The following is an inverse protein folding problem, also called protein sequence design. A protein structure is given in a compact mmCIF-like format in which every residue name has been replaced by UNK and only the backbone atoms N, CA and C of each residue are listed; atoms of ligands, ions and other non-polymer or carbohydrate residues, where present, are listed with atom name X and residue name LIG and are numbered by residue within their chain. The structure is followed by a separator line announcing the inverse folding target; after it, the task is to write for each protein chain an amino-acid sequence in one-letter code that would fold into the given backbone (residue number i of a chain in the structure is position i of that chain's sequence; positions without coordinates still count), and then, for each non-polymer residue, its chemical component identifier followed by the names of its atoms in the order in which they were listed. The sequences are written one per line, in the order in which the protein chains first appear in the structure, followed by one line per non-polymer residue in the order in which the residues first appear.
data_IF_393526519527
#
_entry.id   IF_393526519527
#
_cell.length_a   1.000
_cell.length_b   1.000
_cell.length_c   1.000
_cell.angle_alpha   90.00
_cell.angle_beta   90.00
_cell.angle_gamma   90.00
#
_symmetry.space_group_name_H-M   'P 1'
#
loop_
_entity.id
_entity.type
_entity.pdbx_description
1 polymer ?
#
# COMPACT_ATOMS: atom_id res chain seq x y z
N UNK A 1 -50.99 -56.12 -4.01
CA UNK A 1 -51.01 -54.84 -3.69
C UNK A 1 -49.28 -54.48 -3.02
N UNK A 2 -48.23 -53.36 -3.68
CA UNK A 2 -47.45 -53.18 -3.80
C UNK A 2 -47.43 -51.43 -3.84
N UNK A 3 -47.34 -50.98 -2.69
CA UNK A 3 -47.10 -49.52 -2.15
C UNK A 3 -45.44 -48.89 -2.29
N UNK A 4 -45.34 -48.43 -3.66
CA UNK A 4 -43.98 -48.15 -3.48
C UNK A 4 -44.18 -46.40 -3.28
N UNK A 5 -42.73 -46.76 -1.76
CA UNK A 5 -43.17 -44.93 -1.46
C UNK A 5 -41.64 -44.67 -2.36
N UNK A 6 -42.19 -43.40 -2.68
CA UNK A 6 -41.77 -42.42 -3.40
C UNK A 6 -40.83 -41.71 -2.70
N UNK A 7 -39.14 -42.01 -2.00
CA UNK A 7 -38.55 -40.73 -1.04
C UNK A 7 -37.95 -39.73 -1.92
N UNK A 8 -38.43 -38.34 -2.31
CA UNK A 8 -37.88 -37.45 -2.35
C UNK A 8 -37.07 -36.41 -1.60
N UNK A 9 -35.83 -36.66 -2.53
CA UNK A 9 -34.63 -36.25 -1.60
C UNK A 9 -34.65 -35.10 -2.00
N UNK A 10 -34.64 -34.06 -0.97
CA UNK A 10 -34.75 -32.12 -1.23
C UNK A 10 -32.99 -31.99 -1.48
N UNK A 11 -32.32 -31.93 -2.61
CA UNK A 11 -30.78 -31.17 -2.64
C UNK A 11 -31.05 -29.67 -2.24
N UNK A 12 -30.82 -29.42 -0.78
CA UNK A 12 -30.56 -28.54 -0.19
C UNK A 12 -28.71 -27.59 -0.82
N UNK A 13 -28.95 -26.81 -1.90
CA UNK A 13 -28.07 -26.27 -2.65
C UNK A 13 -27.56 -25.22 -1.43
N UNK A 14 -26.72 -25.53 -0.61
CA UNK A 14 -25.83 -24.10 0.17
C UNK A 14 -25.24 -23.55 -0.88
N UNK A 15 -25.27 -22.31 -1.29
CA UNK A 15 -24.30 -21.28 -2.01
C UNK A 15 -23.67 -20.74 -0.84
N UNK A 16 -22.17 -21.52 -0.73
CA UNK A 16 -21.10 -20.48 -0.61
C UNK A 16 -21.56 -19.13 -0.99
N UNK A 17 -21.67 -17.88 -0.32
CA UNK A 17 -21.45 -16.94 -0.72
C UNK A 17 -19.72 -16.49 -0.08
N UNK A 18 -18.92 -16.45 -1.07
CA UNK A 18 -17.63 -16.08 -0.74
C UNK A 18 -17.66 -14.77 -0.09
N UNK A 19 -17.19 -13.93 0.71
CA UNK A 19 -16.97 -12.64 0.86
C UNK A 19 -16.02 -11.98 -0.22
N UNK A 20 -16.83 -11.45 -1.05
CA UNK A 20 -15.78 -10.50 -1.86
C UNK A 20 -15.17 -9.27 -1.28
N UNK A 21 -13.86 -9.61 -1.09
CA UNK A 21 -12.79 -8.86 -0.18
C UNK A 21 -13.14 -7.23 -0.98
N UNK A 22 -13.97 -6.67 -0.31
CA UNK A 22 -13.89 -5.22 -0.79
C UNK A 22 -12.30 -4.46 0.20
N UNK A 23 -11.56 -4.13 -1.14
CA UNK A 23 -9.88 -3.64 -0.83
C UNK A 23 -10.50 -1.98 -1.01
N UNK A 24 -10.24 -1.09 0.15
CA UNK A 24 -9.79 0.08 0.21
C UNK A 24 -8.71 0.65 -1.15
N UNK A 25 -9.24 1.23 -2.02
CA UNK A 25 -8.54 1.31 -3.18
C UNK A 25 -7.18 2.46 -2.54
N UNK A 26 -5.92 2.32 -2.16
CA UNK A 26 -5.19 3.47 -1.77
C UNK A 26 -4.62 3.71 -3.49
N UNK A 27 -4.72 4.86 -3.71
CA UNK A 27 -3.91 4.92 -5.36
C UNK A 27 -2.90 5.86 -5.13
N UNK A 28 -1.84 6.03 -5.48
CA UNK A 28 -0.76 6.95 -6.28
C UNK A 28 -1.24 7.98 -7.44
N UNK A 29 -1.25 9.12 -7.09
CA UNK A 29 -1.38 10.72 -7.71
C UNK A 29 -0.55 10.39 -9.11
N UNK A 30 0.88 10.28 -9.01
CA UNK A 30 2.20 10.12 -10.29
C UNK A 30 2.57 8.49 -10.19
N UNK A 31 1.73 7.88 -11.16
CA UNK A 31 2.24 6.31 -11.52
C UNK A 31 3.69 6.18 -11.84
N UNK A 32 4.45 7.26 -12.48
CA UNK A 32 5.78 7.35 -13.47
C UNK A 32 6.71 7.76 -12.72
N UNK A 33 7.87 7.84 -12.94
CA UNK A 33 9.09 8.33 -12.48
C UNK A 33 9.98 8.11 -13.05
N UNK A 34 10.83 9.23 -13.53
CA UNK A 34 12.43 9.16 -13.91
C UNK A 34 13.34 8.15 -13.04
N UNK A 35 14.11 7.12 -13.89
CA UNK A 35 15.14 6.76 -12.79
C UNK A 35 16.54 8.24 -12.49
N UNK A 36 17.33 7.87 -11.58
CA UNK A 36 18.10 8.90 -10.92
C UNK A 36 17.26 10.25 -10.82
N UNK A 37 16.23 10.68 -10.16
CA UNK A 37 15.20 11.80 -9.79
C UNK A 37 14.71 11.45 -8.53
N UNK A 38 13.99 13.18 -7.77
CA UNK A 38 13.31 12.89 -6.89
C UNK A 38 11.78 12.45 -7.45
N UNK A 39 11.32 11.55 -6.68
CA UNK A 39 9.94 11.32 -6.72
C UNK A 39 9.32 12.14 -5.28
N UNK A 40 7.69 12.13 -5.51
CA UNK A 40 7.16 12.64 -4.23
C UNK A 40 5.93 11.78 -4.77
N UNK A 41 5.96 10.92 -4.00
CA UNK A 41 4.31 9.96 -4.04
C UNK A 41 3.74 10.43 -2.95
N UNK A 42 2.45 10.54 -3.95
CA UNK A 42 1.23 11.05 -2.97
C UNK A 42 0.18 10.09 -2.80
N UNK A 43 -0.08 9.40 -2.02
CA UNK A 43 -0.86 8.36 -1.65
C UNK A 43 -2.31 9.01 -1.38
N UNK A 44 -2.96 8.39 -2.56
CA UNK A 44 -5.19 9.16 -2.03
C UNK A 44 -5.51 7.91 -1.30
N UNK A 45 -6.72 8.26 -0.49
CA UNK A 45 -6.43 7.66 0.47
C UNK A 45 -8.48 7.91 0.14
N UNK A 46 -9.37 7.81 -0.44
CA UNK A 46 -10.68 7.77 -1.10
C UNK A 46 -11.63 7.96 0.00
N UNK A 47 -11.79 6.62 0.35
CA UNK A 47 -12.65 6.29 1.58
C UNK A 47 -12.23 5.02 2.11
N UNK A 48 -12.68 4.43 3.48
CA UNK A 48 -11.95 3.39 3.89
C UNK A 48 -13.02 1.99 3.41
N UNK A 49 -12.56 1.06 4.61
CA UNK A 49 -13.94 -0.55 3.82
C UNK A 49 -15.35 -0.49 4.79
N UNK A 50 -16.38 -0.63 3.62
CA UNK A 50 -17.36 -0.74 4.17
C UNK A 50 -18.03 0.11 4.87
N UNK A 51 -17.91 1.27 5.00
CA UNK A 51 -18.40 2.34 5.85
C UNK A 51 -17.44 2.97 6.81
N UNK A 52 -16.11 1.76 7.17
CA UNK A 52 -15.50 1.64 8.38
C UNK A 52 -14.47 3.18 8.36
N UNK A 53 -13.97 3.71 8.71
CA UNK A 53 -12.81 4.65 8.92
C UNK A 53 -11.50 4.22 8.59
N UNK A 54 -10.77 4.66 8.29
CA UNK A 54 -9.53 4.60 7.95
C UNK A 54 -8.50 4.55 8.75
N UNK A 55 -7.56 4.02 9.68
CA UNK A 55 -7.08 3.82 10.77
C UNK A 55 -6.04 3.71 10.67
N UNK A 56 -5.09 3.05 9.72
CA UNK A 56 -3.84 3.13 9.59
C UNK A 56 -3.56 3.20 8.17
N UNK A 57 -2.44 3.93 7.44
CA UNK A 57 -1.46 3.77 6.58
C UNK A 57 -0.01 3.55 6.12
N UNK A 58 -0.51 2.16 5.73
CA UNK A 58 1.17 1.73 5.85
C UNK A 58 1.91 1.52 4.23
N UNK A 59 3.23 1.59 4.34
CA UNK A 59 3.80 2.07 3.55
C UNK A 59 4.87 0.99 2.91
N UNK A 60 5.18 -0.15 2.30
CA UNK A 60 6.77 -0.99 2.17
C UNK A 60 7.48 0.12 1.13
N UNK A 61 8.64 0.43 1.50
CA UNK A 61 10.03 0.99 0.47
C UNK A 61 10.17 0.09 -0.25
N UNK A 62 10.48 -0.48 -1.70
CA UNK A 62 11.17 -1.01 -2.17
C UNK A 62 12.84 -0.52 -2.40
N UNK A 63 13.56 -1.69 -2.87
CA UNK A 63 14.70 -1.55 -2.98
C UNK A 63 15.07 -0.52 -4.02
N UNK A 64 16.05 0.27 -4.03
CA UNK A 64 16.58 1.55 -5.10
C UNK A 64 15.86 2.93 -4.27
N UNK A 65 14.30 2.35 -3.75
CA UNK A 65 13.98 4.05 -3.32
C UNK A 65 14.35 4.31 -1.75
N UNK A 66 15.08 5.59 -2.00
CA UNK A 66 16.06 5.75 -0.80
C UNK A 66 15.53 7.28 -0.74
N UNK A 67 16.76 7.54 0.54
CA UNK A 67 16.35 9.44 1.23
C UNK A 67 14.91 9.49 1.33
N UNK A 68 14.16 8.79 2.18
CA UNK A 68 12.51 8.76 1.70
C UNK A 68 12.40 9.82 3.13
N UNK A 69 11.71 11.20 2.96
CA UNK A 69 11.42 11.62 3.90
C UNK A 69 9.61 11.88 4.17
N UNK A 70 9.27 11.12 5.00
CA UNK A 70 7.52 11.18 5.18
C UNK A 70 7.16 13.00 5.64
N UNK A 71 5.99 13.49 5.26
CA UNK A 71 5.28 14.47 5.54
C UNK A 71 4.81 13.98 6.87
N UNK A 72 5.25 14.91 8.15
CA UNK A 72 4.40 14.53 8.96
C UNK A 72 2.91 14.88 8.97
N UNK A 73 1.79 14.68 9.37
CA UNK A 73 0.49 14.92 9.04
C UNK A 73 -0.33 15.32 10.67
N UNK A 74 -0.70 16.70 10.84
CA UNK A 74 -2.02 16.90 12.08
C UNK A 74 -2.68 15.60 12.17
N UNK A 75 -2.75 15.22 13.53
CA UNK A 75 -3.63 14.54 14.35
C UNK A 75 -3.69 12.96 13.53
N UNK A 76 -2.49 12.72 13.17
CA UNK A 76 -1.85 11.42 12.64
C UNK A 76 -0.21 11.05 13.72
N UNK A 77 0.20 9.79 14.32
CA UNK A 77 1.11 9.62 14.40
C UNK A 77 2.10 9.20 13.48
N UNK A 78 3.12 9.21 13.43
CA UNK A 78 4.40 8.91 12.12
C UNK A 78 5.24 8.14 12.68
N UNK A 79 5.46 6.88 12.40
CA UNK A 79 6.54 5.80 12.50
C UNK A 79 7.37 5.60 11.11
N UNK A 80 8.58 5.52 11.58
CA UNK A 80 9.50 5.24 10.51
C UNK A 80 10.24 3.95 10.71
N UNK A 81 10.12 2.65 9.90
CA UNK A 81 10.83 1.73 10.95
C UNK A 81 12.40 1.53 9.65
N UNK A 82 13.23 1.95 9.97
CA UNK A 82 14.63 1.76 9.29
C UNK A 82 15.55 0.16 9.20
N UNK A 83 15.89 0.17 8.41
CA UNK A 83 16.67 -0.77 8.41
C UNK A 83 18.30 -0.98 7.00
N UNK A 84 18.72 -1.99 6.47
CA UNK A 84 19.48 -1.98 5.52
C UNK A 84 18.97 -2.43 4.54
N UNK A 85 19.77 -1.74 3.28
CA UNK A 85 19.44 -2.60 1.56
C UNK A 85 19.91 -3.64 1.45
N UNK A 86 19.55 -4.16 0.83
CA UNK A 86 19.87 -5.40 0.01
C UNK A 86 21.50 -5.42 -0.73
N UNK A 87 22.09 -4.25 -0.65
CA UNK A 87 23.14 -3.94 -1.21
C UNK A 87 23.19 -2.03 -1.30
N UNK A 88 24.02 -1.57 -1.41
CA UNK A 88 24.57 -0.28 -1.66
C UNK A 88 23.71 0.73 -2.80
N UNK A 89 22.80 1.39 -2.37
CA UNK A 89 22.24 2.11 -3.70
C UNK A 89 23.17 3.69 -3.65
N UNK A 90 22.89 4.00 -5.44
CA UNK A 90 23.62 5.30 -5.67
C UNK A 90 22.71 6.09 -5.29
N UNK A 91 23.17 7.47 -4.91
CA UNK A 91 22.44 8.79 -4.06
C UNK A 91 23.05 9.24 -4.87
N UNK A 92 21.60 10.61 -4.94
CA UNK A 92 21.95 11.90 -6.25
C UNK A 92 23.02 12.44 -5.71
N UNK A 93 23.94 12.63 -4.75
CA UNK A 93 25.36 13.62 -4.07
C UNK A 93 25.44 12.72 -2.90
N UNK A 94 27.24 11.93 -3.01
CA UNK A 94 27.70 11.59 -2.37
C UNK A 94 27.93 10.26 -2.10
N UNK A 95 28.46 9.69 -1.15
CA UNK A 95 28.64 8.03 -1.20
C UNK A 95 27.09 7.28 -1.33
N UNK A 96 27.40 6.34 -1.95
CA UNK A 96 26.28 5.28 -1.90
C UNK A 96 25.73 5.05 -0.53
N UNK A 97 24.32 4.70 -0.36
CA UNK A 97 23.57 4.46 0.77
C UNK A 97 23.38 2.88 0.89
N UNK A 98 23.36 2.41 1.77
CA UNK A 98 23.48 0.67 2.70
C UNK A 98 22.01 0.90 3.28
N UNK A 99 21.73 1.83 3.65
CA UNK A 99 20.23 1.71 4.84
C UNK A 99 19.73 2.90 4.89
N UNK A 100 18.39 2.77 4.92
CA UNK A 100 17.27 3.71 5.05
C UNK A 100 15.71 3.38 5.66
N UNK A 101 14.90 4.15 5.35
CA UNK A 101 13.52 4.09 5.57
C UNK A 101 13.26 2.78 5.00
N UNK A 102 12.47 1.59 5.53
CA UNK A 102 12.06 0.44 5.17
C UNK A 102 10.32 0.18 4.86
N UNK A 103 9.95 1.18 5.50
CA UNK A 103 8.41 1.45 5.80
C UNK A 103 8.02 2.34 6.35
N UNK A 104 6.41 3.03 6.55
CA UNK A 104 6.38 4.33 6.79
C UNK A 104 4.91 3.89 7.21
N UNK A 105 4.56 4.42 8.71
CA UNK A 105 3.46 3.82 8.95
C UNK A 105 2.57 5.09 9.60
N UNK A 106 1.45 5.73 9.31
CA UNK A 106 0.82 6.74 9.24
C UNK A 106 -0.36 5.72 10.18
N UNK A 107 -0.82 6.28 11.59
CA UNK A 107 -1.67 6.07 12.81
C UNK A 107 -2.50 6.96 12.63
N UNK A 108 -3.52 7.00 12.69
CA UNK A 108 -4.92 8.01 13.25
C UNK A 108 -6.38 8.00 12.86
N UNK A 109 -7.17 8.47 12.01
CA UNK A 109 -8.95 8.15 12.10
C UNK A 109 -9.00 9.26 10.94
N UNK A 110 -9.13 8.50 9.60
CA UNK A 110 -9.77 9.09 8.34
C UNK A 110 -11.53 8.75 8.39
N UNK A 111 -12.52 9.36 8.90
CA UNK A 111 -13.85 9.19 8.38
C UNK A 111 -14.14 8.64 7.56
N UNK A 112 -15.10 7.73 6.90
CA UNK A 112 -14.82 7.00 5.55
C UNK A 112 -16.06 7.98 4.60
N UNK A 113 -16.25 9.08 4.88
CA UNK A 113 -16.71 10.41 4.43
C UNK A 113 -15.73 11.57 3.85
N UNK A 114 -14.89 10.89 4.38
CA UNK A 114 -13.76 12.19 4.11
C UNK A 114 -13.01 11.31 3.42
N UNK A 115 -11.95 12.02 2.42
CA UNK A 115 -10.37 11.79 1.16
C UNK A 115 -9.47 12.59 2.01
N UNK A 116 -8.74 12.19 2.31
CA UNK A 116 -7.05 12.64 2.42
C UNK A 116 -6.01 12.23 1.93
N UNK A 117 -4.91 12.30 2.02
CA UNK A 117 -3.50 12.22 1.09
C UNK A 117 -2.53 12.20 2.06
N UNK A 118 -1.44 10.78 2.14
CA UNK A 118 -0.61 10.87 2.68
C UNK A 118 1.42 10.97 1.87
N UNK A 119 2.12 11.51 2.42
CA UNK A 119 2.90 12.07 1.17
C UNK A 119 4.34 11.65 1.88
N UNK A 120 5.25 11.43 0.83
CA UNK A 120 6.57 11.75 1.18
C UNK A 120 7.60 11.59 -0.04
N UNK A 121 8.63 12.22 0.39
CA UNK A 121 9.66 12.65 -0.32
C UNK A 121 10.74 11.51 -0.67
N UNK A 122 11.27 11.19 -2.13
CA UNK A 122 12.16 9.94 -2.01
C UNK A 122 13.46 10.42 -3.52
N UNK A 123 14.21 9.96 -3.44
CA UNK A 123 15.21 9.76 -4.58
C UNK A 123 14.99 8.63 -5.63
N UNK A 124 14.72 8.48 -6.44
CA UNK A 124 15.21 6.74 -7.13
C UNK A 124 16.53 7.02 -8.03
N UNK A 125 17.11 5.81 -7.35
CA UNK A 125 18.37 5.82 -7.44
C UNK A 125 18.63 5.30 -8.98
N UNK A 126 19.92 5.44 -9.71
CA UNK A 126 20.23 5.18 -10.88
C UNK A 126 20.28 3.94 -11.07
N UNK A 127 20.71 3.12 -9.59
CA UNK A 127 20.82 1.70 -10.14
C UNK A 127 19.19 0.83 -10.14
N UNK A 128 18.37 1.20 -9.98
CA UNK A 128 17.16 1.21 -10.48
C UNK A 128 17.00 0.86 -12.23
N UNK A 129 16.51 -0.50 -12.55
CA UNK A 129 15.90 -1.12 -13.85
C UNK A 129 15.31 0.02 -14.43
N UNK A 130 15.56 0.84 -15.47
CA UNK A 130 14.47 1.68 -16.19
C UNK A 130 13.27 0.78 -17.22
N UNK A 131 11.81 0.97 -16.86
CA UNK A 131 10.85 0.69 -17.05
C UNK A 131 10.40 -0.51 -16.63
N UNK A 132 10.82 -0.63 -15.39
CA UNK A 132 10.35 -1.98 -14.35
C UNK A 132 9.00 -1.55 -13.61
N UNK A 133 7.84 -2.15 -13.36
CA UNK A 133 7.60 -1.55 -11.73
C UNK A 133 7.98 -1.72 -10.70
N UNK A 134 7.69 -0.56 -9.73
CA UNK A 134 8.11 -0.51 -8.33
C UNK A 134 6.28 -0.61 -7.71
N UNK A 135 6.25 -1.57 -6.97
CA UNK A 135 5.40 -1.63 -6.20
C UNK A 135 5.58 -0.98 -4.26
N UNK A 136 4.51 0.16 -4.06
CA UNK A 136 4.21 0.84 -2.67
C UNK A 136 3.42 0.09 -1.94
#
# INVERSE_FOLDING_TARGET
MNRILKCAAAFIAVSLCAPAGVSAHVTLETKQARVGSYYKAVLRVPHGCHGSPTLRVRVRIPEGVINVKPQPKPGWTLELVKGDYARPYAAHHGAPVSAGVRELVWSGRLPDEYYDEFVFSSYLSTDLPAGGPLYL
#
